data_IF_238701649359
#
_entry.id   IF_238701649359
#
_cell.length_a   1.000
_cell.length_b   1.000
_cell.length_c   1.000
_cell.angle_alpha   90.00
_cell.angle_beta   90.00
_cell.angle_gamma   90.00
#
_symmetry.space_group_name_H-M   'P 1'
#
loop_
_entity.id
_entity.type
_entity.pdbx_description
1 polymer ?
#
# COMPACT_ATOMS: atom_id res chain seq x y z
N UNK A 1 -39.14 19.24 -27.04
CA UNK A 1 -38.22 17.90 -27.23
C UNK A 1 -37.48 17.72 -26.24
N UNK A 2 -37.44 17.38 -24.97
CA UNK A 2 -36.56 17.02 -23.99
C UNK A 2 -37.09 15.59 -23.33
N UNK A 3 -37.03 14.58 -23.75
CA UNK A 3 -37.40 13.22 -23.09
C UNK A 3 -37.18 12.39 -22.78
N UNK A 4 -35.76 12.42 -23.72
CA UNK A 4 -35.03 10.86 -24.23
C UNK A 4 -33.63 10.50 -23.25
N UNK A 5 -33.36 11.89 -22.40
CA UNK A 5 -32.12 11.65 -21.68
C UNK A 5 -32.67 11.25 -19.75
N UNK A 6 -33.54 10.84 -20.05
CA UNK A 6 -33.79 10.56 -18.55
C UNK A 6 -34.66 8.78 -18.33
N UNK A 7 -34.51 7.91 -19.50
CA UNK A 7 -34.30 6.99 -19.52
C UNK A 7 -32.70 5.63 -19.23
N UNK A 8 -31.91 6.76 -19.59
CA UNK A 8 -30.24 6.04 -19.55
C UNK A 8 -30.17 5.75 -17.98
N UNK A 9 -29.85 4.57 -17.78
CA UNK A 9 -29.71 3.86 -17.03
C UNK A 9 -28.58 4.32 -16.07
N UNK A 10 -28.60 4.93 -14.42
CA UNK A 10 -27.97 5.80 -13.91
C UNK A 10 -25.91 5.23 -14.15
N UNK A 11 -25.31 6.24 -14.26
CA UNK A 11 -24.18 6.29 -15.04
C UNK A 11 -23.21 5.12 -14.67
N UNK A 12 -23.33 4.78 -13.23
CA UNK A 12 -22.57 3.84 -12.92
C UNK A 12 -22.78 2.57 -12.60
N UNK A 13 -24.30 2.30 -13.30
CA UNK A 13 -24.66 0.82 -13.73
C UNK A 13 -24.04 0.68 -14.97
N UNK A 14 -24.20 1.89 -15.99
CA UNK A 14 -23.82 1.52 -17.14
C UNK A 14 -22.14 1.06 -17.52
N UNK A 15 -21.40 1.55 -16.22
CA UNK A 15 -19.84 1.94 -16.09
C UNK A 15 -19.55 -0.25 -15.57
N UNK A 16 -20.04 -0.52 -14.65
CA UNK A 16 -20.11 -1.87 -13.93
C UNK A 16 -19.59 -2.73 -14.79
N UNK A 17 -20.24 -3.26 -16.47
CA UNK A 17 -19.95 -4.35 -16.96
C UNK A 17 -18.41 -4.05 -17.69
N UNK A 18 -18.47 -2.47 -18.39
CA UNK A 18 -17.28 -1.72 -18.94
C UNK A 18 -15.76 -2.11 -18.00
N UNK A 19 -16.15 -1.45 -16.72
CA UNK A 19 -15.12 -1.99 -15.57
C UNK A 19 -14.73 -3.38 -15.18
N UNK A 20 -16.22 -4.47 -15.02
CA UNK A 20 -15.40 -5.53 -15.01
C UNK A 20 -14.58 -6.45 -15.93
N UNK A 21 -14.82 -6.00 -17.27
CA UNK A 21 -14.27 -6.41 -18.91
C UNK A 21 -12.39 -5.30 -18.42
N UNK A 22 -12.19 -4.58 -17.87
CA UNK A 22 -11.04 -3.79 -17.89
C UNK A 22 -10.18 -4.06 -16.59
N UNK A 23 -10.63 -5.09 -15.74
CA UNK A 23 -10.50 -4.74 -14.25
C UNK A 23 -9.59 -6.28 -14.05
N UNK A 24 -10.51 -7.09 -15.02
CA UNK A 24 -9.40 -8.59 -14.95
C UNK A 24 -8.60 -8.86 -16.05
N UNK A 25 -8.44 -7.84 -17.01
CA UNK A 25 -6.66 -8.25 -17.77
C UNK A 25 -5.79 -7.42 -17.00
N UNK A 26 -6.25 -6.05 -16.61
CA UNK A 26 -5.33 -5.73 -15.75
C UNK A 26 -4.59 -6.07 -14.30
N UNK A 27 -5.24 -7.21 -13.67
CA UNK A 27 -4.78 -7.74 -13.13
C UNK A 27 -4.32 -8.80 -13.33
N UNK A 28 -4.26 -9.48 -13.87
CA UNK A 28 -3.58 -10.85 -15.06
C UNK A 28 -2.34 -9.99 -15.85
N UNK A 29 -2.32 -8.73 -16.24
CA UNK A 29 -0.84 -8.32 -16.77
C UNK A 29 -0.02 -7.59 -15.08
N UNK A 30 -0.67 -7.42 -14.12
CA UNK A 30 -0.06 -7.59 -12.98
C UNK A 30 0.51 -8.42 -12.51
N UNK A 31 -0.11 -9.41 -12.27
CA UNK A 31 0.74 -11.15 -11.68
C UNK A 31 1.50 -11.41 -12.88
N UNK A 32 1.48 -10.90 -14.55
CA UNK A 32 2.78 -10.98 -15.13
C UNK A 32 3.27 -10.83 -15.24
N UNK A 33 4.06 -8.80 -14.62
CA UNK A 33 4.61 -8.50 -14.65
C UNK A 33 5.48 -8.40 -13.66
N UNK A 34 4.70 -8.86 -12.41
CA UNK A 34 5.32 -8.67 -11.26
C UNK A 34 6.61 -9.29 -10.85
N UNK A 35 7.20 -10.15 -11.27
CA UNK A 35 8.39 -10.84 -10.97
C UNK A 35 9.46 -10.00 -11.93
N UNK A 36 9.59 -9.74 -13.09
CA UNK A 36 9.79 -8.39 -14.26
C UNK A 36 10.18 -7.50 -13.41
N UNK A 37 9.18 -6.69 -12.92
CA UNK A 37 9.06 -5.86 -11.93
C UNK A 37 9.76 -5.62 -10.42
N UNK A 38 9.90 -6.54 -9.80
CA UNK A 38 10.78 -6.93 -8.96
C UNK A 38 12.21 -6.72 -9.30
N UNK A 39 12.29 -7.85 -9.88
CA UNK A 39 13.87 -7.75 -10.53
C UNK A 39 14.53 -6.17 -10.89
N UNK A 40 13.82 -5.64 -12.04
CA UNK A 40 14.64 -4.35 -12.24
C UNK A 40 14.33 -3.12 -11.36
N UNK A 41 13.29 -3.11 -10.68
CA UNK A 41 12.96 -1.67 -9.97
C UNK A 41 13.15 -2.44 -8.39
N UNK A 42 12.98 -3.34 -7.84
CA UNK A 42 12.61 -3.46 -6.73
C UNK A 42 13.86 -4.38 -5.76
N UNK A 43 14.51 -4.89 -6.43
CA UNK A 43 15.74 -5.86 -6.04
C UNK A 43 16.50 -5.46 -6.84
N UNK A 44 16.98 -4.49 -7.39
CA UNK A 44 18.15 -4.30 -8.78
C UNK A 44 19.30 -3.68 -7.81
N UNK A 45 20.60 -4.72 -7.74
CA UNK A 45 21.84 -4.18 -7.42
C UNK A 45 22.54 -3.10 -7.98
N UNK A 46 22.03 -2.40 -9.64
CA UNK A 46 22.64 -1.33 -9.67
C UNK A 46 21.73 0.08 -9.80
N UNK A 47 20.91 -0.05 -8.30
CA UNK A 47 20.18 0.67 -8.41
C UNK A 47 18.60 1.31 -8.86
N UNK A 48 18.41 0.09 -10.00
CA UNK A 48 17.02 -0.28 -10.21
C UNK A 48 16.46 1.22 -11.63
N UNK A 49 15.11 0.33 -12.10
CA UNK A 49 14.63 1.40 -13.24
C UNK A 49 13.71 2.50 -11.94
N UNK A 50 14.33 3.87 -12.44
CA UNK A 50 13.46 4.86 -11.97
C UNK A 50 11.69 4.52 -12.31
N UNK A 51 10.61 4.51 -11.47
CA UNK A 51 9.58 5.16 -11.84
C UNK A 51 9.18 5.83 -12.63
N UNK A 52 10.39 6.77 -12.97
CA UNK A 52 9.85 7.88 -14.12
C UNK A 52 10.08 7.61 -15.47
N UNK A 53 10.87 5.83 -15.14
CA UNK A 53 11.43 5.39 -16.91
C UNK A 53 10.52 4.52 -17.06
N UNK A 54 10.08 4.26 -18.58
CA UNK A 54 9.52 3.38 -19.07
C UNK A 54 7.76 2.96 -18.93
N UNK A 55 6.96 4.15 -17.99
CA UNK A 55 5.82 4.18 -18.47
C UNK A 55 4.98 2.65 -17.43
N UNK A 56 5.25 2.13 -17.25
CA UNK A 56 4.68 0.70 -15.83
C UNK A 56 4.58 1.42 -14.69
N UNK A 57 5.05 2.34 -13.90
CA UNK A 57 4.86 3.17 -12.54
C UNK A 57 3.61 3.64 -12.87
N UNK A 58 3.63 4.34 -14.32
CA UNK A 58 2.25 5.01 -14.77
C UNK A 58 0.98 4.19 -14.80
N UNK A 59 1.17 3.17 -15.47
CA UNK A 59 0.06 1.89 -15.46
C UNK A 59 -0.44 0.92 -13.95
N UNK A 60 0.87 0.96 -13.45
CA UNK A 60 -0.06 0.80 -11.93
C UNK A 60 -0.44 1.87 -11.16
N UNK A 61 -0.01 2.74 -11.57
CA UNK A 61 -0.81 4.29 -10.35
C UNK A 61 -2.12 4.45 -10.74
N UNK A 62 -2.24 4.36 -12.34
CA UNK A 62 -3.38 4.82 -12.75
C UNK A 62 -4.70 3.59 -12.22
N UNK A 63 -4.19 2.50 -12.39
CA UNK A 63 -4.41 1.00 -11.92
C UNK A 63 -4.99 1.07 -10.24
N UNK A 64 -4.27 1.84 -9.70
CA UNK A 64 -4.58 2.44 -8.07
C UNK A 64 -5.09 3.12 -7.81
N UNK A 65 -5.60 4.13 -8.70
CA UNK A 65 -6.50 5.19 -8.51
C UNK A 65 -7.58 5.05 -9.12
N UNK A 66 -7.69 3.83 -10.40
CA UNK A 66 -9.05 3.44 -10.40
C UNK A 66 -9.78 3.20 -9.68
N UNK A 67 -9.10 1.74 -9.10
CA UNK A 67 -9.52 0.95 -7.74
C UNK A 67 -9.91 1.75 -6.68
N UNK A 68 -9.07 3.38 -6.24
CA UNK A 68 -9.54 4.04 -5.26
C UNK A 68 -11.28 4.63 -6.06
N UNK A 69 -11.12 5.15 -7.46
CA UNK A 69 -12.51 5.45 -6.92
C UNK A 69 -13.72 4.64 -7.40
N UNK A 70 -13.43 3.28 -7.61
CA UNK A 70 -14.77 2.33 -7.91
C UNK A 70 -15.04 2.22 -6.02
N UNK A 71 -13.81 2.43 -5.17
CA UNK A 71 -14.33 2.26 -3.90
C UNK A 71 -14.76 3.57 -3.26
N UNK A 72 -14.79 4.39 -3.58
CA UNK A 72 -15.54 5.59 -3.30
C UNK A 72 -16.78 5.86 -3.77
N UNK A 73 -16.97 5.35 -4.59
CA UNK A 73 -18.11 4.93 -5.66
C UNK A 73 -19.03 4.05 -5.28
N UNK A 74 -20.21 4.15 -3.86
CA UNK A 74 -21.00 2.83 -3.44
C UNK A 74 -21.76 1.77 -4.23
N UNK A 75 -22.11 2.65 -5.27
CA UNK A 75 -22.63 1.39 -6.71
C UNK A 75 -21.26 0.25 -7.16
N UNK A 76 -20.03 1.01 -7.53
CA UNK A 76 -19.23 0.26 -8.15
C UNK A 76 -18.16 -0.47 -6.83
N UNK A 77 -18.45 -0.07 -5.61
CA UNK A 77 -17.71 -0.63 -4.93
C UNK A 77 -18.11 -2.12 -4.44
N UNK A 78 -19.00 -2.75 -4.59
CA UNK A 78 -19.59 -4.16 -4.89
C UNK A 78 -19.27 -5.01 -6.22
N UNK A 79 -18.20 -4.02 -6.96
CA UNK A 79 -17.12 -5.19 -7.86
C UNK A 79 -16.53 -5.47 -7.05
N UNK A 80 -16.04 -4.57 -5.95
CA UNK A 80 -14.31 -5.26 -5.18
C UNK A 80 -15.10 -6.03 -3.91
N UNK A 81 -16.22 -6.35 -3.57
CA UNK A 81 -16.61 -7.10 -2.61
C UNK A 81 -16.24 -8.50 -2.76
N UNK A 82 -15.77 -9.04 -1.88
CA UNK A 82 -14.88 -10.72 -1.48
C UNK A 82 -13.84 -10.39 -2.15
N UNK A 83 -13.32 -9.47 -2.76
CA UNK A 83 -11.81 -9.75 -3.79
C UNK A 83 -10.85 -8.76 -2.71
N UNK A 84 -10.97 -7.59 -1.92
CA UNK A 84 -10.20 -6.91 -1.31
C UNK A 84 -8.78 -7.23 -1.11
N UNK A 85 -9.05 -8.67 0.19
CA UNK A 85 -7.56 -9.61 -0.14
C UNK A 85 -7.02 -9.85 -1.23
N UNK A 86 -7.37 -10.12 -2.38
CA UNK A 86 -6.53 -10.56 -3.58
C UNK A 86 -6.33 -9.48 -4.08
N UNK A 87 -6.49 -8.41 -4.11
CA UNK A 87 -6.52 -7.06 -4.90
C UNK A 87 -5.23 -6.33 -3.90
N UNK A 88 -5.32 -6.45 -2.67
CA UNK A 88 -4.06 -6.02 -1.67
C UNK A 88 -3.27 -6.97 -2.19
N UNK A 89 -3.02 -8.25 -2.07
CA UNK A 89 -1.49 -8.82 -2.79
C UNK A 89 -1.28 -8.98 -3.88
N UNK A 90 -2.34 -8.52 -4.74
CA UNK A 90 -1.48 -8.32 -5.97
C UNK A 90 -1.24 -6.70 -6.10
N UNK A 91 -1.14 -6.05 -5.33
CA UNK A 91 -1.03 -4.27 -5.66
C UNK A 91 0.60 -4.32 -4.51
N UNK A 92 0.14 -4.67 -3.36
CA UNK A 92 1.45 -4.63 -2.14
C UNK A 92 2.58 -5.01 -2.77
N UNK A 93 3.14 -5.76 -3.39
CA UNK A 93 4.63 -6.08 -4.45
C UNK A 93 5.37 -5.03 -5.21
N UNK A 94 4.23 -3.76 -5.56
CA UNK A 94 4.62 -2.85 -6.37
C UNK A 94 4.73 -1.69 -5.57
N UNK A 95 4.47 -1.74 -4.40
CA UNK A 95 4.20 -0.21 -2.84
C UNK A 95 5.59 -0.53 -2.25
N UNK A 96 6.10 -1.49 -2.17
CA UNK A 96 7.83 -1.46 -1.82
C UNK A 96 9.28 -0.58 -2.65
N UNK A 97 9.74 -0.38 -1.14
CA UNK A 97 10.55 0.19 -1.61
C UNK A 97 11.73 0.03 -2.91
N UNK A 98 11.80 0.81 -3.82
CA UNK A 98 12.60 0.49 -4.96
C UNK A 98 14.10 0.53 -4.38
N UNK A 99 14.69 0.34 -5.04
CA UNK A 99 16.21 0.44 -5.24
C UNK A 99 17.46 2.13 -6.10
N UNK A 100 15.85 2.39 -6.56
CA UNK A 100 16.35 3.92 -6.51
C UNK A 100 15.82 4.87 -6.02
N UNK A 101 14.53 4.55 -4.94
CA UNK A 101 14.48 5.40 -3.83
C UNK A 101 15.56 5.13 -2.44
N UNK A 102 15.82 4.18 -2.37
CA UNK A 102 16.86 3.95 -1.70
C UNK A 102 18.16 4.73 -1.92
N UNK A 103 18.28 4.73 -3.21
CA UNK A 103 19.90 5.55 -3.86
C UNK A 103 19.31 7.33 -3.67
N UNK A 104 18.36 7.43 -4.03
CA UNK A 104 18.24 8.99 -3.91
C UNK A 104 17.98 9.62 -2.52
N UNK A 105 17.18 8.49 -1.63
CA UNK A 105 17.02 8.96 -0.54
C UNK A 105 18.44 9.25 0.45
N UNK A 106 19.57 8.23 0.33
CA UNK A 106 20.83 8.45 0.44
C UNK A 106 21.63 9.37 0.14
N UNK A 107 20.71 9.87 -0.85
CA UNK A 107 21.35 10.77 -1.90
C UNK A 107 21.18 12.22 -1.34
N UNK A 108 20.14 12.49 -0.53
CA UNK A 108 19.53 13.58 0.36
C UNK A 108 18.27 12.78 0.90
N UNK A 109 18.36 12.76 2.16
CA UNK A 109 17.35 12.90 3.32
C UNK A 109 16.18 13.19 3.01
N UNK A 110 16.01 14.81 2.69
CA UNK A 110 15.23 15.44 2.30
C UNK A 110 14.04 14.95 1.44
N UNK A 111 14.08 13.89 0.65
CA UNK A 111 13.25 13.09 -0.19
C UNK A 111 12.80 12.20 0.14
N UNK A 112 13.00 12.07 1.17
CA UNK A 112 12.69 10.37 2.14
C UNK A 112 11.46 11.59 2.94
N UNK A 113 12.22 12.79 3.61
CA UNK A 113 11.08 13.59 4.23
C UNK A 113 9.62 14.30 3.64
N UNK A 114 10.31 14.31 2.04
CA UNK A 114 9.34 14.76 1.63
C UNK A 114 8.55 13.37 1.28
N UNK A 115 8.43 12.75 1.00
CA UNK A 115 7.76 11.16 0.88
C UNK A 115 6.48 10.96 2.12
N UNK A 116 7.08 11.46 3.15
CA UNK A 116 6.21 11.36 4.16
C UNK A 116 5.47 12.55 4.78
N UNK A 117 6.01 13.22 4.46
CA UNK A 117 4.72 14.48 4.71
C UNK A 117 3.89 15.44 3.33
N UNK A 118 4.63 14.82 2.06
CA UNK A 118 3.85 15.85 0.76
C UNK A 118 3.02 14.71 -0.06
N UNK A 119 2.12 15.39 -0.37
CA UNK A 119 1.29 14.62 -1.62
C UNK A 119 2.11 14.34 -3.04
N UNK A 120 2.81 15.00 -2.90
CA UNK A 120 3.85 15.15 -4.58
C UNK A 120 5.32 14.90 -4.12
N UNK A 121 5.65 13.65 -3.60
CA UNK A 121 7.10 12.82 -3.79
C UNK A 121 7.75 12.72 -5.36
N UNK A 122 8.59 13.16 -5.64
CA UNK A 122 9.37 12.72 -7.06
C UNK A 122 9.57 11.01 -7.23
N UNK A 123 9.21 9.94 -8.00
CA UNK A 123 9.63 8.83 -7.93
C UNK A 123 8.82 7.72 -6.86
N UNK A 124 7.89 8.24 -6.55
CA UNK A 124 7.07 7.49 -5.27
C UNK A 124 5.61 7.10 -5.72
N UNK A 125 5.35 7.78 -7.26
CA UNK A 125 3.88 7.55 -7.25
C UNK A 125 2.76 6.38 -7.23
N UNK A 126 3.53 5.10 -7.34
CA UNK A 126 2.95 3.54 -6.84
C UNK A 126 2.57 3.57 -5.50
N UNK A 127 3.86 4.40 -4.29
CA UNK A 127 3.44 4.18 -3.25
C UNK A 127 2.18 5.29 -2.71
N UNK A 128 2.47 6.59 -3.18
CA UNK A 128 1.49 7.81 -3.00
C UNK A 128 0.36 7.04 -3.30
N UNK A 129 0.07 6.34 -4.63
CA UNK A 129 -1.29 5.77 -4.87
C UNK A 129 -1.64 4.95 -3.84
N UNK A 130 -0.76 3.89 -3.85
CA UNK A 130 -1.27 2.55 -2.86
C UNK A 130 -1.89 3.36 -1.38
N UNK A 131 -0.73 4.14 -1.07
CA UNK A 131 -1.81 5.02 0.74
C UNK A 131 -2.69 5.64 0.42
N UNK A 132 -3.04 6.08 -0.62
CA UNK A 132 -4.96 6.56 -1.25
C UNK A 132 -5.16 5.27 -1.04
N UNK A 133 -5.30 4.08 -1.81
CA UNK A 133 -6.23 2.88 -1.85
C UNK A 133 -6.01 2.31 -0.61
N UNK A 134 -5.14 2.14 0.51
CA UNK A 134 -5.24 2.24 1.74
C UNK A 134 -6.52 2.65 2.39
N UNK A 135 -6.70 4.18 2.48
CA UNK A 135 -7.04 5.21 3.17
C UNK A 135 -8.65 4.97 2.52
N UNK A 136 -9.03 4.82 0.96
CA UNK A 136 -10.23 4.52 0.79
C UNK A 136 -10.47 3.48 1.20
N UNK A 137 -9.62 2.18 1.28
CA UNK A 137 -10.16 0.81 2.17
C UNK A 137 -10.79 1.10 3.93
N UNK A 138 -9.83 1.85 3.92
CA UNK A 138 -10.15 1.59 5.83
C UNK A 138 -11.55 3.06 5.94
N UNK A 139 -11.90 3.87 5.04
CA UNK A 139 -13.32 4.73 5.02
C UNK A 139 -14.38 4.25 4.53
N UNK A 140 -14.34 3.64 2.97
CA UNK A 140 -15.19 3.19 2.45
C UNK A 140 -15.55 1.77 2.53
N UNK A 141 -14.59 0.34 2.52
CA UNK A 141 -14.86 -0.86 2.59
C UNK A 141 -14.92 -1.22 3.86
N UNK A 142 -14.77 -0.30 5.26
CA UNK A 142 -15.18 -0.57 6.35
C UNK A 142 -14.03 -1.86 7.05
N UNK A 143 -15.07 -2.44 7.78
CA UNK A 143 -14.83 -3.76 8.15
C UNK A 143 -14.08 -5.16 7.24
N UNK A 144 -14.66 -5.03 5.81
CA UNK A 144 -14.06 -5.95 4.84
C UNK A 144 -12.61 -5.61 4.46
N UNK A 145 -12.42 -4.05 4.36
CA UNK A 145 -11.12 -3.54 4.32
C UNK A 145 -10.14 -3.69 5.16
N UNK A 146 -10.43 -3.43 6.33
CA UNK A 146 -9.58 -3.50 7.63
C UNK A 146 -9.41 -4.89 7.92
N UNK A 147 -10.13 -6.28 7.64
CA UNK A 147 -9.89 -7.38 7.72
C UNK A 147 -8.63 -7.86 6.34
N UNK A 148 -9.13 -7.27 5.07
CA UNK A 148 -8.40 -7.89 4.51
C UNK A 148 -6.87 -7.33 4.27
N UNK A 149 -6.56 -5.77 4.90
CA UNK A 149 -5.23 -4.96 5.50
C UNK A 149 -4.81 -5.87 6.48
N UNK A 150 -5.19 -6.41 7.80
CA UNK A 150 -4.53 -7.34 8.85
C UNK A 150 -4.25 -8.66 8.32
N UNK A 151 -5.29 -9.23 7.57
CA UNK A 151 -4.37 -10.35 6.58
C UNK A 151 -3.06 -10.15 6.08
N UNK A 152 -3.24 -9.36 5.16
CA UNK A 152 -1.84 -8.76 4.44
C UNK A 152 -0.88 -8.29 5.08
N UNK A 153 -1.36 -7.73 6.41
CA UNK A 153 0.04 -6.95 7.12
C UNK A 153 0.75 -8.21 7.53
N UNK A 154 -0.10 -9.08 8.12
CA UNK A 154 0.52 -10.09 9.12
C UNK A 154 1.29 -10.89 8.15
N UNK A 155 0.46 -11.21 7.41
CA UNK A 155 1.34 -12.34 6.13
C UNK A 155 2.36 -11.61 6.01
N UNK A 156 2.80 -10.47 5.16
CA UNK A 156 4.22 -10.15 5.20
C UNK A 156 5.07 -9.57 6.50
N UNK A 157 4.48 -8.72 7.30
CA UNK A 157 5.53 -9.60 8.76
C UNK A 157 6.23 -10.19 9.13
N UNK A 158 5.10 -11.86 9.16
CA UNK A 158 5.76 -12.96 9.25
C UNK A 158 6.96 -13.69 8.75
N UNK A 159 6.19 -13.02 6.88
CA UNK A 159 7.03 -13.62 6.19
C UNK A 159 8.79 -12.81 5.80
N UNK A 160 8.42 -11.73 6.03
CA UNK A 160 9.65 -10.24 5.99
C UNK A 160 10.68 -11.15 7.11
N UNK A 161 10.11 -10.86 8.72
CA UNK A 161 10.98 -11.61 9.75
C UNK A 161 11.45 -12.86 9.74
N UNK A 162 10.92 -14.33 9.07
CA UNK A 162 11.40 -15.35 8.38
C UNK A 162 12.67 -15.08 7.95
N UNK A 163 12.43 -14.14 6.94
CA UNK A 163 13.62 -14.07 5.49
C UNK A 163 14.85 -13.42 6.33
N UNK A 164 14.81 -12.30 7.11
CA UNK A 164 15.38 -11.51 8.07
C UNK A 164 16.30 -12.90 8.65
N UNK A 165 15.01 -13.53 9.20
CA UNK A 165 15.93 -14.52 10.62
C UNK A 165 17.11 -15.64 9.49
N UNK A 166 16.77 -15.91 8.67
CA UNK A 166 17.40 -17.11 7.49
C UNK A 166 18.40 -15.87 6.36
N UNK A 167 18.80 -14.25 6.84
CA UNK A 167 19.79 -13.80 5.75
C UNK A 167 19.29 -13.17 4.52
N UNK A 168 17.89 -13.18 3.90
CA UNK A 168 16.96 -13.41 3.07
C UNK A 168 17.60 -11.70 2.55
N UNK A 169 18.23 -11.52 1.38
CA UNK A 169 18.61 -9.98 1.49
C UNK A 169 17.72 -8.60 1.23
N UNK A 170 16.32 -9.12 0.74
CA UNK A 170 15.93 -7.94 0.22
C UNK A 170 14.38 -8.46 1.47
N UNK A 171 14.04 -9.59 2.28
CA UNK A 171 13.09 -9.70 3.18
C UNK A 171 12.75 -8.82 4.03
N UNK A 172 13.59 -7.67 4.49
CA UNK A 172 13.29 -7.04 5.30
C UNK A 172 12.50 -5.91 4.36
N UNK A 173 12.25 -5.30 2.78
CA UNK A 173 11.33 -4.74 2.15
C UNK A 173 9.75 -5.24 2.38
N UNK A 174 9.69 -6.66 2.39
CA UNK A 174 8.16 -7.03 2.93
C UNK A 174 7.87 -6.27 4.26
N UNK A 175 9.00 -6.64 5.55
CA UNK A 175 8.65 -5.82 6.99
C UNK A 175 8.09 -4.12 6.80
N UNK A 176 9.11 -3.63 5.84
CA UNK A 176 9.14 -2.25 5.64
C UNK A 176 7.28 -1.97 5.21
N UNK A 177 7.04 -2.30 4.28
CA UNK A 177 5.39 -2.38 3.19
C UNK A 177 4.44 -2.48 4.24
N UNK A 178 4.78 -3.62 5.40
CA UNK A 178 3.42 -4.08 5.97
C UNK A 178 3.65 -3.17 7.34
N UNK A 179 4.93 -2.18 7.54
CA UNK A 179 4.49 -1.02 8.30
C UNK A 179 3.88 0.29 8.08
N UNK A 180 4.09 0.30 6.37
CA UNK A 180 3.70 1.38 6.29
C UNK A 180 2.12 1.39 5.66
N UNK A 181 1.81 0.11 5.35
CA UNK A 181 0.30 -0.47 4.85
C UNK A 181 -0.45 -0.33 6.31
N UNK A 182 -0.01 -0.59 7.20
CA UNK A 182 -0.37 -0.62 9.00
C UNK A 182 -0.58 1.07 9.09
N UNK A 183 0.33 2.05 8.89
CA UNK A 183 0.52 2.79 9.54
C UNK A 183 -0.66 3.93 8.79
N UNK A 184 -0.56 3.50 7.67
CA UNK A 184 -1.91 4.34 6.53
C UNK A 184 -3.14 3.97 6.77
N UNK A 185 -3.27 2.45 7.53
CA UNK A 185 -4.99 2.18 7.58
C UNK A 185 -5.23 2.46 9.33
N UNK A 186 -3.81 2.63 9.71
CA UNK A 186 -4.04 2.75 11.38
C UNK A 186 -4.43 4.31 11.28
N UNK A 187 -4.26 5.29 10.50
CA UNK A 187 -4.06 7.20 10.25
C UNK A 187 -5.60 7.36 10.45
N UNK A 188 -6.38 6.37 9.62
CA UNK A 188 -7.61 6.59 9.65
C UNK A 188 -8.93 6.26 10.53
N UNK A 189 -8.31 5.40 11.25
CA UNK A 189 -8.98 4.79 12.70
C UNK A 189 -9.16 5.97 13.68
N UNK A 190 -10.22 5.73 14.45
CA UNK A 190 -10.04 5.70 15.96
C UNK A 190 -8.83 5.19 16.47
N UNK A 191 -8.41 5.96 17.55
CA UNK A 191 -6.91 5.10 18.09
C UNK A 191 -7.55 3.89 19.02
N UNK A 192 -9.12 3.83 19.40
CA UNK A 192 -9.65 3.17 20.16
C UNK A 192 -9.96 1.80 19.25
N UNK A 193 -10.05 1.97 17.87
CA UNK A 193 -10.03 0.71 17.03
C UNK A 193 -8.84 -0.25 17.21
N UNK A 194 -7.70 0.32 17.40
CA UNK A 194 -6.27 -0.20 17.31
C UNK A 194 -6.39 -1.34 19.05
N UNK A 195 -7.19 -1.11 19.85
CA UNK A 195 -7.22 -2.01 20.67
C UNK A 195 -8.31 -2.94 20.64
N UNK A 196 -9.56 -2.47 20.10
CA UNK A 196 -10.81 -3.37 20.09
C UNK A 196 -11.01 -3.92 18.44
N UNK A 197 -10.87 -2.70 17.90
CA UNK A 197 -11.35 -3.12 16.54
C UNK A 197 -10.74 -4.28 16.21
N UNK A 198 -10.97 -3.92 14.15
CA UNK A 198 -10.40 -4.85 13.37
C UNK A 198 -8.86 -5.10 13.38
N UNK A 199 -8.38 -3.91 13.55
CA UNK A 199 -7.03 -3.77 13.93
C UNK A 199 -6.13 -4.10 15.37
N UNK A 200 -6.74 -4.64 16.05
CA UNK A 200 -6.23 -5.21 17.23
C UNK A 200 -5.32 -6.29 17.53
N UNK A 201 -5.81 -7.42 16.60
CA UNK A 201 -5.08 -8.65 16.09
C UNK A 201 -3.99 -8.10 15.78
N UNK A 202 -3.31 -7.21 15.02
CA UNK A 202 -1.96 -6.81 13.92
C UNK A 202 -1.54 -5.76 14.76
N UNK A 203 -1.92 -4.79 15.92
CA UNK A 203 -1.67 -3.32 16.14
C UNK A 203 -0.49 -3.64 17.17
N UNK A 204 -0.75 -4.83 17.92
CA UNK A 204 0.45 -5.30 19.08
C UNK A 204 1.69 -5.83 18.54
N UNK A 205 1.47 -6.48 17.37
CA UNK A 205 2.98 -6.94 16.55
C UNK A 205 3.51 -5.93 15.99
N UNK A 206 3.11 -5.30 15.09
CA UNK A 206 3.29 -4.30 14.22
C UNK A 206 4.12 -2.94 15.01
N UNK A 207 3.50 -2.85 16.42
CA UNK A 207 4.05 -1.99 17.23
C UNK A 207 5.31 -2.18 18.09
N UNK A 208 5.47 -4.02 18.12
CA UNK A 208 6.77 -4.35 19.11
C UNK A 208 7.99 -4.61 17.72
N UNK A 209 7.12 -4.62 16.70
CA UNK A 209 7.89 -4.72 15.72
C UNK A 209 8.82 -3.51 15.39
N UNK A 210 8.40 -2.58 15.05
CA UNK A 210 8.67 -1.17 15.21
C UNK A 210 9.75 -1.17 15.90
N UNK A 211 9.02 -0.87 17.85
CA UNK A 211 10.01 -1.20 18.85
C UNK A 211 11.05 -1.38 18.88
N UNK A 212 11.33 -2.53 18.07
CA UNK A 212 12.66 -3.37 18.55
C UNK A 212 13.55 -2.52 17.04
N UNK A 213 12.99 -2.50 16.02
CA UNK A 213 13.70 -1.81 14.82
C UNK A 213 14.34 -0.58 14.71
N UNK A 214 13.41 0.11 15.97
CA UNK A 214 13.94 1.78 15.93
C UNK A 214 15.43 1.49 16.91
N UNK A 215 15.44 0.59 17.83
CA UNK A 215 16.15 0.11 18.36
C UNK A 215 17.44 -0.63 17.96
N UNK A 216 17.45 -1.23 16.81
CA UNK A 216 18.27 -2.15 16.00
C UNK A 216 18.81 -0.89 15.41
N UNK A 217 20.28 -0.99 14.80
CA UNK A 217 21.41 -0.47 14.11
C UNK A 217 21.69 -0.75 13.22
N UNK A 218 21.61 -2.47 13.14
CA UNK A 218 22.14 -3.50 12.03
C UNK A 218 21.09 -3.64 11.01
N UNK A 219 19.99 -3.20 11.51
CA UNK A 219 18.85 -3.36 10.32
C UNK A 219 18.90 -2.15 8.99
N UNK A 220 18.80 -2.46 7.80
CA UNK A 220 18.75 -0.99 6.91
C UNK A 220 18.17 0.02 7.34
N UNK A 221 18.30 1.27 6.93
CA UNK A 221 18.04 2.75 7.63
C UNK A 221 16.51 3.08 7.42
N UNK A 222 16.31 2.03 5.78
CA UNK A 222 14.74 2.77 5.32
C UNK A 222 13.96 2.08 6.26
N UNK A 223 14.20 0.80 6.56
CA UNK A 223 13.43 -0.48 7.52
C UNK A 223 12.74 0.64 9.01
N UNK A 224 14.23 1.16 9.66
CA UNK A 224 14.28 1.79 10.46
C UNK A 224 13.56 3.16 10.58
N UNK A 225 14.22 3.44 9.76
CA UNK A 225 13.09 5.41 9.19
C UNK A 225 11.61 4.84 9.16
N UNK A 226 11.06 3.68 8.33
CA UNK A 226 9.67 3.66 8.32
C UNK A 226 9.38 3.01 9.55
N UNK A 227 9.80 2.35 10.70
CA UNK A 227 9.85 2.26 12.07
C UNK A 227 9.18 3.25 12.88
N UNK A 228 10.14 4.77 12.70
CA UNK A 228 10.12 5.76 13.32
C UNK A 228 8.89 6.78 12.99
N UNK A 229 8.50 6.77 11.24
CA UNK A 229 7.85 7.00 10.78
C UNK A 229 6.23 6.60 11.37
N UNK A 230 6.23 5.42 10.85
CA UNK A 230 5.01 4.72 11.84
C UNK A 230 4.62 5.51 13.63
N UNK A 231 5.52 5.09 14.14
CA UNK A 231 5.72 5.36 15.60
C UNK A 231 5.13 6.88 15.40
N UNK A 232 5.32 7.81 14.99
CA UNK A 232 5.14 9.32 14.76
C UNK A 232 3.70 9.17 14.50
N UNK A 233 3.04 9.12 13.30
CA UNK A 233 2.09 8.50 12.79
C UNK A 233 1.12 8.39 13.73
N UNK A 234 1.64 7.26 14.71
CA UNK A 234 0.49 7.12 15.40
C UNK A 234 1.14 7.40 16.92
N UNK A 235 1.78 8.18 17.21
CA UNK A 235 1.82 9.08 18.53
C UNK A 235 0.67 9.40 19.51
N UNK A 236 0.13 9.46 19.47
CA UNK A 236 -1.23 10.10 19.95
C UNK A 236 -1.88 8.84 20.59
N UNK A 237 -1.88 7.74 19.49
CA UNK A 237 -2.77 6.61 19.54
C UNK A 237 -1.63 5.68 20.29
N UNK A 238 -0.87 5.45 20.41
CA UNK A 238 0.50 4.52 20.80
C UNK A 238 0.32 5.61 22.38
N UNK A 239 0.22 6.99 22.90
CA UNK A 239 0.35 7.53 24.13
C UNK A 239 -1.28 6.87 25.33
N UNK A 240 -2.30 6.64 24.13
CA UNK A 240 -3.01 6.57 24.55
C UNK A 240 -3.69 4.46 25.19
N UNK A 241 -2.49 3.77 24.54
CA UNK A 241 -2.85 3.03 24.61
C UNK A 241 -1.98 2.25 25.57
#
# INVERSE_FOLDING_TARGET
>A
TVTAFSRLPPLGSALAAGLEAVLRPACVLLQQIQPAYEQAVIFSDDGGQSEEDGGMAQLITQLLELLQSILEKGRLRSLLKGHLRSMLQLVVPFMRITEAQVKAWRADPNEFLAHEEDDYARGCQVRLSGEGLVGELATYAKREGLRALVAVVGELLTRGECGIASGEAHAWKLVEVALFLFSCAAAEIQPRALQRGDLAQVAPVALAAAGRLCADTAVPEFLRARAFAMLRKLGDAVCAL
#
